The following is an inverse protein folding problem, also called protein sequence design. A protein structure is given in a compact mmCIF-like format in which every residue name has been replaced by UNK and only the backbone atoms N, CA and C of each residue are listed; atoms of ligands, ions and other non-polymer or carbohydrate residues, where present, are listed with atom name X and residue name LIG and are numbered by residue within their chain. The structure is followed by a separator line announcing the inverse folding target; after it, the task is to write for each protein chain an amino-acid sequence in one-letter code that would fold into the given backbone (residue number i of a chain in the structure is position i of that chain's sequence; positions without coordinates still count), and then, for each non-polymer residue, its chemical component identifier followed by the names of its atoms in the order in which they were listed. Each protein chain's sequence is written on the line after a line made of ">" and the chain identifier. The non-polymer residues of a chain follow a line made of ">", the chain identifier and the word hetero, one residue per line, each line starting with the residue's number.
data_IF_175998039753
#
_entry.id   IF_175998039753
#
_cell.length_a   1.000
_cell.length_b   1.000
_cell.length_c   1.000
_cell.angle_alpha   90.00
_cell.angle_beta   90.00
_cell.angle_gamma   90.00
#
_symmetry.space_group_name_H-M   'P 1'
#
loop_
_entity.id
_entity.type
_entity.pdbx_description
1 polymer ?
#
# COMPACT_ATOMS: atom_id res chain seq x y z
N UNK A 1 1.91 -18.86 34.31
CA UNK A 1 0.97 -18.74 33.62
C UNK A 1 1.25 -17.50 32.66
N UNK A 2 1.62 -18.15 31.51
CA UNK A 2 2.22 -17.40 29.68
C UNK A 2 1.56 -17.17 28.95
N UNK A 3 0.93 -16.44 28.78
CA UNK A 3 -0.23 -15.62 28.15
C UNK A 3 0.31 -15.68 26.70
N UNK A 4 0.17 -15.71 25.57
CA UNK A 4 0.21 -15.54 24.05
C UNK A 4 -1.07 -15.28 23.08
N UNK A 5 -1.55 -13.92 22.60
CA UNK A 5 -2.28 -13.63 21.42
C UNK A 5 -1.72 -14.36 20.34
N UNK A 6 -2.41 -15.19 19.77
CA UNK A 6 -2.23 -15.79 18.93
C UNK A 6 -3.26 -16.54 18.25
N UNK A 7 -4.12 -16.49 17.47
CA UNK A 7 -5.64 -17.44 16.96
C UNK A 7 -4.75 -18.69 16.33
N UNK A 8 -5.22 -19.62 16.83
CA UNK A 8 -4.81 -21.26 16.24
C UNK A 8 -5.17 -20.95 14.25
N UNK A 9 -4.48 -22.14 13.32
CA UNK A 9 -4.21 -21.72 12.50
C UNK A 9 -5.70 -22.47 12.00
N UNK A 10 -6.54 -22.67 12.53
CA UNK A 10 -7.89 -23.65 12.07
C UNK A 10 -9.39 -22.82 12.53
N UNK A 11 -8.73 -21.41 12.58
CA UNK A 11 -10.12 -20.25 12.97
C UNK A 11 -10.84 -20.17 14.00
N UNK A 12 -10.52 -20.96 15.18
CA UNK A 12 -10.85 -20.59 16.29
C UNK A 12 -10.73 -20.17 17.05
N UNK A 13 -10.93 -19.44 18.16
CA UNK A 13 -10.52 -18.75 18.88
C UNK A 13 -11.11 -18.99 20.35
N UNK A 14 -10.04 -19.22 21.55
CA UNK A 14 -10.29 -19.38 22.63
C UNK A 14 -10.31 -18.60 23.97
N UNK A 15 -10.88 -18.30 24.66
CA UNK A 15 -11.02 -17.16 25.54
C UNK A 15 -9.57 -16.83 26.29
N UNK A 16 -8.98 -15.88 26.10
CA UNK A 16 -7.83 -15.63 26.99
C UNK A 16 -7.66 -15.03 28.01
N UNK A 17 -8.72 -13.61 27.87
CA UNK A 17 -8.59 -12.88 29.47
C UNK A 17 -10.36 -12.82 29.48
N UNK A 18 -10.96 -12.03 30.35
CA UNK A 18 -12.30 -10.74 29.97
C UNK A 18 -11.48 -9.73 29.47
N UNK A 19 -12.79 -9.22 28.73
CA UNK A 19 -13.14 -7.95 28.11
C UNK A 19 -12.12 -7.02 29.13
N UNK A 20 -11.43 -6.03 28.34
CA UNK A 20 -10.92 -5.04 29.51
C UNK A 20 -11.64 -3.91 29.76
N UNK A 21 -11.64 -3.61 31.03
CA UNK A 21 -12.73 -2.42 31.33
C UNK A 21 -12.46 -0.75 30.70
N UNK A 22 -13.65 -0.11 30.64
CA UNK A 22 -13.25 1.07 30.22
C UNK A 22 -11.95 1.73 30.04
N UNK A 23 -10.90 2.29 29.35
CA UNK A 23 -10.09 2.98 29.63
C UNK A 23 -9.94 4.00 29.79
N UNK A 24 -9.71 4.60 31.23
CA UNK A 24 -9.65 6.10 31.52
C UNK A 24 -8.10 6.79 30.78
N UNK A 25 -8.53 7.50 30.16
CA UNK A 25 -7.45 8.91 29.44
C UNK A 25 -7.56 9.94 29.99
N UNK A 26 -6.59 10.50 30.05
CA UNK A 26 -6.06 11.93 30.75
C UNK A 26 -4.90 12.62 29.67
N UNK A 27 -5.39 13.88 29.72
CA UNK A 27 -4.68 14.70 28.38
C UNK A 27 -2.75 14.15 28.81
N UNK A 28 -2.23 13.74 27.75
CA UNK A 28 -0.77 13.66 27.81
C UNK A 28 0.12 15.33 28.26
N UNK A 29 0.27 15.76 29.10
CA UNK A 29 0.78 16.72 29.58
C UNK A 29 2.70 17.20 28.79
N UNK A 30 2.95 16.36 28.83
CA UNK A 30 4.79 16.38 28.03
C UNK A 30 4.81 17.47 26.81
N UNK A 31 3.67 16.56 26.50
CA UNK A 31 3.80 16.87 24.57
C UNK A 31 2.75 18.42 24.25
N UNK A 32 3.13 19.57 23.91
CA UNK A 32 2.74 20.54 23.46
C UNK A 32 1.40 20.47 22.33
N UNK A 33 0.41 21.01 22.54
CA UNK A 33 -0.95 20.90 21.89
C UNK A 33 -0.08 21.46 20.19
N UNK A 34 -0.70 20.82 19.42
CA UNK A 34 0.07 20.88 17.46
C UNK A 34 -1.78 21.51 17.13
N UNK A 35 -1.44 22.78 16.37
CA UNK A 35 -2.29 23.51 15.89
C UNK A 35 -2.42 23.41 14.62
N UNK A 36 -3.35 22.55 14.03
CA UNK A 36 -3.25 22.56 11.99
C UNK A 36 -3.58 24.02 11.87
N UNK A 37 -3.31 24.37 10.84
CA UNK A 37 -3.61 25.69 10.43
C UNK A 37 -4.11 25.38 8.74
N UNK A 38 -5.34 26.14 8.66
CA UNK A 38 -5.71 25.89 7.84
C UNK A 38 -5.16 25.96 6.28
N UNK A 39 -4.00 26.30 6.21
CA UNK A 39 -3.05 26.72 4.90
C UNK A 39 -2.32 25.49 4.76
N UNK A 40 -2.31 24.62 5.82
CA UNK A 40 -1.42 23.03 5.85
C UNK A 40 -2.49 22.26 5.77
N UNK A 41 -3.52 22.19 6.12
CA UNK A 41 -5.06 21.76 5.47
C UNK A 41 -5.19 21.30 4.61
N UNK A 42 -5.54 22.93 4.01
CA UNK A 42 -5.29 22.74 2.49
C UNK A 42 -4.95 22.39 1.66
N UNK A 43 -3.11 22.37 2.23
CA UNK A 43 -2.04 21.61 0.85
C UNK A 43 -2.35 20.40 0.84
N UNK A 44 -2.74 20.09 2.16
CA UNK A 44 -2.29 17.90 2.63
C UNK A 44 -3.61 17.62 1.29
N UNK A 45 -4.90 18.64 1.64
CA UNK A 45 -5.87 17.77 0.23
C UNK A 45 -5.76 17.57 -0.56
N UNK A 46 -4.97 19.09 -1.30
CA UNK A 46 -4.63 19.66 -2.33
C UNK A 46 -3.88 18.67 -3.05
N UNK A 47 -2.70 18.07 -2.54
CA UNK A 47 -1.28 17.16 -2.57
C UNK A 47 -2.07 15.12 -2.25
N UNK A 48 -3.12 15.02 -2.10
CA UNK A 48 -3.27 13.68 -1.40
C UNK A 48 -3.06 12.94 -2.47
N UNK A 49 -2.52 11.44 -2.17
CA UNK A 49 -1.87 10.66 -3.25
C UNK A 49 -3.20 9.90 -3.89
N UNK A 50 -3.46 9.13 -5.38
CA UNK A 50 -4.24 8.90 -5.50
C UNK A 50 -4.58 7.77 -5.15
N UNK A 51 -6.30 7.43 -4.84
CA UNK A 51 -6.62 6.54 -4.45
C UNK A 51 -6.38 5.28 -5.11
N UNK A 52 -6.88 4.36 -4.62
CA UNK A 52 -6.85 2.53 -5.12
C UNK A 52 -7.41 2.59 -6.20
N UNK A 53 -8.33 3.19 -6.67
CA UNK A 53 -10.04 3.26 -7.48
C UNK A 53 -9.02 3.97 -8.84
N UNK A 54 -8.53 5.43 -8.83
CA UNK A 54 -8.09 6.02 -9.12
C UNK A 54 -6.95 5.36 -9.90
N UNK A 55 -6.09 4.78 -9.10
CA UNK A 55 -4.83 3.75 -9.34
C UNK A 55 -4.95 2.49 -10.51
N UNK A 56 -6.04 2.06 -9.83
CA UNK A 56 -7.07 0.84 -11.00
C UNK A 56 -7.51 1.76 -12.14
N UNK A 57 -8.05 2.59 -12.56
CA UNK A 57 -8.41 3.19 -13.58
C UNK A 57 -7.41 3.73 -14.68
N UNK A 58 -5.96 4.11 -13.97
CA UNK A 58 -4.87 4.66 -14.26
C UNK A 58 -4.00 3.24 -14.97
N UNK A 59 -4.60 1.80 -14.18
CA UNK A 59 -4.00 0.59 -14.80
C UNK A 59 -4.75 0.21 -16.08
N UNK A 60 -5.91 0.75 -16.22
CA UNK A 60 -6.56 -0.28 -17.27
C UNK A 60 -6.06 0.74 -18.68
N UNK A 61 -5.58 1.58 -18.65
CA UNK A 61 -4.90 2.33 -20.21
C UNK A 61 -3.63 1.72 -20.66
N UNK A 62 -3.40 0.33 -19.98
CA UNK A 62 -2.19 -0.51 -20.58
C UNK A 62 -2.71 -1.50 -20.93
N UNK A 63 -2.29 -1.90 -22.37
CA UNK A 63 -2.64 -3.45 -22.73
C UNK A 63 -2.05 -4.65 -21.61
N UNK A 64 -2.36 -4.71 -20.50
CA UNK A 64 -2.07 -5.54 -19.70
C UNK A 64 -2.98 -6.92 -19.01
N UNK A 65 -2.76 -7.70 -18.86
CA UNK A 65 -3.83 -8.90 -18.02
C UNK A 65 -4.58 -7.82 -16.45
N UNK A 66 -5.45 -8.15 -16.44
CA UNK A 66 -6.43 -7.95 -15.20
C UNK A 66 -5.50 -8.58 -13.83
N UNK A 67 -5.11 -9.39 -14.31
CA UNK A 67 -4.39 -10.13 -13.63
C UNK A 67 -3.13 -9.47 -12.66
N UNK A 68 -2.37 -9.51 -13.95
CA UNK A 68 -1.44 -8.76 -13.87
C UNK A 68 -1.58 -7.02 -13.49
N UNK A 69 -2.30 -6.10 -13.58
CA UNK A 69 -2.88 -5.09 -13.04
C UNK A 69 -2.70 -5.34 -11.63
N UNK A 70 -3.63 -6.19 -11.14
CA UNK A 70 -4.00 -6.44 -9.87
C UNK A 70 -2.68 -6.86 -8.86
N UNK A 71 -2.18 -7.88 -9.55
CA UNK A 71 -0.55 -7.96 -8.80
C UNK A 71 0.43 -7.22 -8.86
N UNK A 72 0.57 -6.02 -9.80
CA UNK A 72 1.47 -4.86 -10.06
C UNK A 72 0.64 -3.98 -8.87
N UNK A 73 -0.40 -3.89 -8.65
CA UNK A 73 -1.36 -2.95 -7.95
C UNK A 73 -0.99 -3.08 -6.22
N UNK A 74 -1.12 -4.35 -6.19
CA UNK A 74 -0.80 -5.39 -5.03
C UNK A 74 0.56 -5.01 -4.16
N UNK A 75 1.39 -5.14 -5.37
CA UNK A 75 2.52 -4.98 -5.02
C UNK A 75 3.22 -3.21 -4.72
N UNK A 76 2.10 -2.28 -4.96
CA UNK A 76 2.62 -1.06 -5.33
C UNK A 76 3.65 -0.84 -6.06
N UNK A 77 3.80 -1.38 -7.22
CA UNK A 77 4.43 -1.28 -8.32
C UNK A 77 4.17 -0.75 -9.33
N UNK A 78 2.84 0.12 -9.65
CA UNK A 78 2.52 0.87 -10.75
C UNK A 78 3.21 1.82 -11.26
N UNK A 79 3.44 2.72 -10.11
CA UNK A 79 4.03 3.95 -10.57
C UNK A 79 5.57 3.44 -11.39
N UNK A 80 6.41 2.62 -10.73
CA UNK A 80 7.48 1.70 -11.51
C UNK A 80 7.24 1.24 -13.11
N UNK A 81 6.32 0.82 -12.87
CA UNK A 81 5.66 0.33 -14.11
C UNK A 81 5.64 1.48 -15.38
N UNK A 82 4.54 2.20 -15.03
CA UNK A 82 4.20 3.59 -15.43
C UNK A 82 5.58 4.74 -15.76
N UNK A 83 6.71 4.35 -14.90
CA UNK A 83 7.54 5.40 -15.24
C UNK A 83 8.38 4.56 -16.03
N UNK A 84 8.64 3.38 -16.29
CA UNK A 84 9.60 2.65 -17.77
C UNK A 84 8.46 1.87 -18.87
N UNK A 85 7.61 2.16 -19.35
CA UNK A 85 6.65 1.29 -20.05
C UNK A 85 6.82 2.03 -21.11
N UNK A 86 6.72 3.39 -21.48
CA UNK A 86 7.41 4.21 -22.36
C UNK A 86 6.32 3.16 -23.94
N UNK A 87 7.57 2.80 -24.77
CA UNK A 87 7.54 2.17 -26.01
C UNK A 87 7.63 0.81 -25.96
N UNK A 88 7.54 0.19 -24.65
CA UNK A 88 7.66 -1.30 -24.58
C UNK A 88 6.97 -2.55 -24.54
N UNK A 89 7.07 -3.18 -25.03
CA UNK A 89 5.79 -4.64 -24.87
C UNK A 89 4.91 -4.74 -23.60
N UNK A 90 3.86 -3.93 -23.71
CA UNK A 90 3.18 -3.70 -21.98
C UNK A 90 3.16 -5.11 -21.21
N UNK A 91 2.61 -6.20 -21.81
CA UNK A 91 2.95 -7.48 -21.14
C UNK A 91 3.91 -7.96 -20.75
N UNK A 92 5.28 -7.82 -21.86
CA UNK A 92 6.68 -8.16 -21.26
C UNK A 92 7.16 -7.20 -20.37
N UNK A 93 7.05 -6.14 -19.98
CA UNK A 93 7.26 -5.68 -19.15
C UNK A 93 6.90 -5.73 -17.88
N UNK A 94 5.29 -5.99 -17.82
CA UNK A 94 5.04 -6.47 -16.83
C UNK A 94 4.76 -7.68 -16.26
N UNK A 95 5.50 -8.48 -17.04
CA UNK A 95 5.21 -9.88 -16.25
C UNK A 95 7.06 -9.43 -15.68
N UNK A 96 8.06 -8.68 -16.34
CA UNK A 96 9.73 -8.85 -16.04
C UNK A 96 9.71 -8.17 -14.73
N UNK A 97 8.92 -6.79 -14.16
CA UNK A 97 8.90 -6.49 -13.21
C UNK A 97 8.15 -6.76 -12.12
N UNK A 98 6.88 -7.86 -12.75
CA UNK A 98 6.14 -9.19 -11.34
C UNK A 98 7.26 -9.89 -11.26
N UNK A 99 8.04 -10.73 -11.83
CA UNK A 99 9.32 -11.78 -11.59
C UNK A 99 9.99 -11.07 -11.12
N UNK A 100 10.82 -9.67 -11.34
CA UNK A 100 12.12 -9.30 -10.67
C UNK A 100 11.65 -8.02 -9.47
N UNK A 101 10.86 -8.28 -8.87
CA UNK A 101 10.11 -7.35 -7.41
C UNK A 101 11.43 -6.89 -6.61
N UNK A 102 12.62 -7.50 -7.02
CA UNK A 102 13.65 -6.70 -5.42
C UNK A 102 15.04 -6.38 -7.05
N UNK A 103 14.62 -6.12 -8.15
CA UNK A 103 15.76 -6.39 -9.04
C UNK A 103 15.77 -4.41 -9.05
N UNK A 104 16.70 -3.44 -9.59
CA UNK A 104 16.37 -2.29 -9.94
C UNK A 104 15.55 -2.17 -11.53
N UNK A 105 14.19 -1.46 -11.29
CA UNK A 105 13.60 -1.05 -12.95
C UNK A 105 14.08 -0.68 -13.81
N UNK A 106 15.05 -0.14 -13.63
CA UNK A 106 15.58 0.72 -15.16
C UNK A 106 16.86 -0.53 -15.65
N UNK A 107 17.32 -1.63 -14.31
CA UNK A 107 18.10 -2.97 -15.53
C UNK A 107 17.17 -3.29 -16.28
N UNK A 108 15.82 -3.54 -15.79
CA UNK A 108 15.01 -4.73 -16.36
C UNK A 108 14.39 -3.97 -17.70
N UNK A 109 14.08 -2.23 -17.88
CA UNK A 109 13.86 -1.71 -18.76
C UNK A 109 14.90 -1.79 -20.51
N UNK A 110 15.69 -2.36 -19.88
CA UNK A 110 17.04 -2.56 -20.96
C UNK A 110 17.39 -3.42 -21.44
N UNK A 111 16.32 -4.26 -20.94
CA UNK A 111 16.60 -6.06 -21.44
C UNK A 111 15.89 -6.52 -22.66
N UNK A 112 14.88 -5.50 -22.39
CA UNK A 112 13.56 -5.71 -23.39
C UNK A 112 13.80 -4.41 -24.73
#
# INVERSE_FOLDING_TARGET
>A
MAIKKGGPEDGTTSPMRPLPGGARMYPETDIPSFSLTGEEWQAIVDNLPMSDDDRKARMQQFDISQDQASQILARQLDDVYIDHISDLPHKGLATLILENDTANPQLLANVL
#
